data_IF_324918803668
#
_entry.id   IF_324918803668
#
_cell.length_a   1.000
_cell.length_b   1.000
_cell.length_c   1.000
_cell.angle_alpha   90.00
_cell.angle_beta   90.00
_cell.angle_gamma   90.00
#
_symmetry.space_group_name_H-M   'P 1'
#
loop_
_entity.id
_entity.type
_entity.pdbx_description
1 polymer ?
#
# COMPACT_ATOMS: atom_id res chain seq x y z
N UNK A 1 14.29 -10.55 20.05
CA UNK A 1 14.49 -10.42 18.72
C UNK A 1 13.26 -9.93 17.97
N UNK A 2 13.99 -8.52 17.07
CA UNK A 2 13.01 -8.74 15.90
C UNK A 2 13.29 -9.46 14.58
N UNK A 3 13.05 -9.44 13.81
CA UNK A 3 12.89 -10.35 12.51
C UNK A 3 12.22 -8.67 11.54
N UNK A 4 13.55 -8.72 10.49
CA UNK A 4 12.91 -7.56 9.49
C UNK A 4 13.08 -8.00 8.41
N UNK A 5 11.96 -8.14 7.08
CA UNK A 5 12.43 -7.74 5.69
C UNK A 5 11.43 -6.72 5.03
N UNK A 6 12.56 -5.96 4.52
CA UNK A 6 12.05 -5.25 3.45
C UNK A 6 12.74 -5.35 2.49
N UNK A 7 11.88 -3.98 1.33
CA UNK A 7 12.68 -3.94 0.18
C UNK A 7 12.58 -2.78 -0.22
N UNK A 8 13.30 -1.83 -1.13
CA UNK A 8 13.21 -0.17 -0.61
C UNK A 8 12.51 0.08 -2.47
N UNK A 9 12.25 1.25 -1.93
CA UNK A 9 11.73 1.98 -3.42
C UNK A 9 12.81 1.93 -4.59
N UNK A 10 13.92 2.46 -4.31
CA UNK A 10 14.95 2.29 -5.25
C UNK A 10 14.88 0.81 -5.84
N UNK A 11 15.39 -0.18 -4.64
CA UNK A 11 15.39 -1.77 -5.77
C UNK A 11 14.66 -2.21 -6.30
N UNK A 12 13.29 -1.61 -6.56
CA UNK A 12 12.17 -2.25 -6.95
C UNK A 12 11.80 -1.00 -8.42
N UNK A 13 11.56 0.19 -8.06
CA UNK A 13 11.04 0.72 -8.98
C UNK A 13 12.68 1.44 -10.05
N UNK A 14 13.20 2.00 -9.46
CA UNK A 14 14.89 2.42 -9.70
C UNK A 14 16.00 1.66 -10.29
N UNK A 15 16.36 0.52 -9.64
CA UNK A 15 17.13 -0.43 -9.64
C UNK A 15 16.80 -1.85 -10.54
N UNK A 16 15.21 -1.82 -10.32
CA UNK A 16 14.53 -3.03 -10.87
C UNK A 16 15.17 -4.26 -11.18
N UNK A 17 15.58 -4.25 -9.91
CA UNK A 17 16.24 -5.95 -9.02
C UNK A 17 14.92 -6.55 -9.02
N UNK A 18 13.69 -6.59 -8.87
CA UNK A 18 12.19 -7.49 -8.44
C UNK A 18 11.18 -6.22 -8.75
N UNK A 19 10.26 -6.98 -9.14
CA UNK A 19 8.58 -5.92 -9.46
C UNK A 19 8.24 -6.28 -8.42
N UNK A 20 6.95 -4.93 -8.17
CA UNK A 20 6.45 -4.97 -6.93
C UNK A 20 5.35 -5.72 -6.21
N UNK A 21 4.92 -6.86 -7.00
CA UNK A 21 4.34 -8.08 -6.47
C UNK A 21 5.71 -8.99 -6.17
N UNK A 22 6.41 -9.08 -6.83
CA UNK A 22 7.46 -10.11 -6.25
C UNK A 22 8.24 -9.79 -4.84
N UNK A 23 8.31 -8.53 -5.32
CA UNK A 23 8.49 -7.99 -3.81
C UNK A 23 7.38 -8.50 -2.44
N UNK A 24 6.44 -7.82 -2.63
CA UNK A 24 5.26 -8.41 -1.85
C UNK A 24 4.63 -9.57 -1.90
N UNK A 25 4.99 -10.08 -2.59
CA UNK A 25 4.91 -12.27 -2.59
C UNK A 25 5.89 -12.38 -1.77
N UNK A 26 7.22 -11.91 -1.70
CA UNK A 26 8.51 -12.25 -0.77
C UNK A 26 8.15 -11.73 0.64
N UNK A 27 7.57 -10.88 1.08
CA UNK A 27 7.02 -10.71 1.85
C UNK A 27 6.19 -11.33 2.65
N UNK A 28 5.42 -11.72 1.74
CA UNK A 28 3.91 -12.38 2.92
C UNK A 28 5.07 -13.64 2.95
N UNK A 29 5.49 -14.58 2.41
CA UNK A 29 6.48 -15.48 2.42
C UNK A 29 7.19 -15.71 3.69
N UNK A 30 7.99 -14.61 3.70
CA UNK A 30 8.94 -14.43 5.17
C UNK A 30 7.60 -14.30 6.41
N UNK A 31 6.90 -13.89 6.46
CA UNK A 31 6.04 -13.80 7.41
C UNK A 31 5.47 -14.67 7.74
N UNK A 32 5.27 -15.77 6.30
CA UNK A 32 4.35 -16.90 6.26
C UNK A 32 2.76 -16.85 7.14
N UNK A 33 2.37 -18.20 7.75
CA UNK A 33 0.88 -18.39 8.71
C UNK A 33 1.12 -17.04 9.53
N UNK A 34 1.34 -16.71 10.15
CA UNK A 34 1.61 -15.66 11.39
C UNK A 34 0.01 -14.27 11.14
N UNK A 35 -0.62 -14.01 11.85
CA UNK A 35 -1.39 -13.09 11.40
C UNK A 35 -0.61 -11.74 11.35
N UNK A 36 -1.31 -11.67 10.38
CA UNK A 36 -1.32 -10.18 9.50
C UNK A 36 -1.82 -8.75 9.75
N UNK A 37 -1.23 -7.39 10.39
CA UNK A 37 -1.92 -6.31 10.08
C UNK A 37 -1.36 -5.82 9.24
N UNK A 38 -2.34 -5.11 8.27
CA UNK A 38 -1.47 -4.44 6.85
C UNK A 38 -1.81 -3.01 7.23
N UNK A 39 -0.75 -2.53 7.22
CA UNK A 39 -0.58 -1.28 7.38
C UNK A 39 -0.18 -0.24 5.69
N UNK A 40 -0.97 0.66 5.03
CA UNK A 40 -0.88 1.56 4.04
C UNK A 40 -0.87 2.96 4.32
N UNK A 41 0.92 3.51 4.34
CA UNK A 41 0.79 5.06 4.37
C UNK A 41 0.73 5.66 3.35
N UNK A 42 -0.09 6.69 3.01
CA UNK A 42 -0.51 7.52 1.81
C UNK A 42 0.36 8.36 1.84
N UNK A 43 1.68 8.82 2.17
CA UNK A 43 2.72 9.31 1.62
C UNK A 43 3.60 8.48 0.75
N UNK A 44 3.49 6.89 0.20
CA UNK A 44 4.16 6.45 -0.22
C UNK A 44 3.61 6.73 -1.75
N UNK A 45 2.37 6.91 -1.75
CA UNK A 45 1.76 7.02 -3.51
C UNK A 45 1.68 8.61 -3.71
N UNK A 46 2.50 8.23 -4.65
CA UNK A 46 2.53 9.48 -5.71
C UNK A 46 1.63 10.11 -5.89
N UNK A 47 2.05 11.78 -5.88
CA UNK A 47 0.56 12.78 -6.28
C UNK A 47 -0.74 12.72 -5.83
N UNK A 48 -0.52 12.15 -4.68
CA UNK A 48 -2.06 11.95 -4.11
C UNK A 48 -1.96 12.83 -2.66
N UNK A 49 -2.81 13.59 -2.06
CA UNK A 49 -2.84 14.55 -0.64
C UNK A 49 -3.08 13.80 0.47
N UNK A 50 -1.82 13.79 0.84
CA UNK A 50 -1.00 13.01 1.92
C UNK A 50 -0.10 14.06 2.95
N UNK A 51 0.16 13.96 4.11
CA UNK A 51 1.00 14.87 4.63
C UNK A 51 2.70 14.70 3.94
N UNK A 52 3.01 13.90 2.97
CA UNK A 52 3.97 13.64 2.96
C UNK A 52 4.03 14.49 1.15
N UNK A 53 2.97 14.22 0.50
CA UNK A 53 3.16 14.69 -0.92
C UNK A 53 3.89 14.51 -1.45
N UNK A 54 4.49 12.78 -1.93
CA UNK A 54 5.91 12.57 -2.40
C UNK A 54 5.49 12.61 -3.68
N UNK A 55 6.54 13.38 -4.70
CA UNK A 55 5.86 13.26 -6.04
C UNK A 55 6.68 11.87 -6.70
N UNK A 56 7.52 11.20 -5.93
CA UNK A 56 8.27 9.88 -6.99
C UNK A 56 7.72 8.75 -5.72
N UNK A 57 6.35 8.56 -5.79
CA UNK A 57 5.71 7.24 -4.64
C UNK A 57 5.23 6.27 -5.87
N UNK A 58 4.63 5.43 -5.08
CA UNK A 58 4.11 4.20 -5.62
C UNK A 58 2.62 4.43 -6.56
N UNK A 59 2.57 4.04 -7.97
CA UNK A 59 1.01 4.57 -8.18
C UNK A 59 -0.09 4.23 -7.66
N UNK A 60 -0.84 5.10 -7.41
CA UNK A 60 -2.72 4.35 -7.53
C UNK A 60 -2.69 2.80 -7.74
N UNK A 61 -2.57 2.95 -9.25
CA UNK A 61 -2.62 1.40 -9.74
C UNK A 61 -1.98 0.28 -8.96
N UNK A 62 -1.02 0.68 -8.82
CA UNK A 62 0.19 -0.18 -7.93
C UNK A 62 0.02 -0.44 -6.48
N UNK A 63 -1.06 0.52 -5.93
CA UNK A 63 -1.58 0.26 -4.61
C UNK A 63 -2.77 -0.53 -4.51
N UNK A 64 -3.31 -0.43 -5.70
CA UNK A 64 -4.99 -0.93 -5.35
C UNK A 64 -4.28 -2.72 -6.17
N UNK A 65 -3.20 -2.71 -6.57
CA UNK A 65 -2.57 -4.34 -7.05
C UNK A 65 -2.26 -4.97 -5.35
N UNK A 66 -1.45 -3.96 -4.85
CA UNK A 66 -0.95 -4.57 -3.79
C UNK A 66 -1.78 -4.96 -2.80
N UNK A 67 -3.33 -4.32 -2.80
CA UNK A 67 -4.52 -4.48 -1.61
C UNK A 67 -5.42 -5.57 -2.00
N UNK A 68 -4.92 -5.83 -3.42
CA UNK A 68 -6.25 -7.02 -4.42
C UNK A 68 -5.34 -8.01 -4.24
N UNK A 69 -3.97 -7.86 -4.40
CA UNK A 69 -2.94 -9.71 -3.81
C UNK A 69 -3.03 -9.70 -2.45
N UNK A 70 -2.91 -8.49 -1.45
CA UNK A 70 -2.73 -9.45 -0.40
C UNK A 70 -3.79 -9.44 0.44
N UNK A 71 -5.17 -8.97 -0.37
CA UNK A 71 -6.79 -9.36 0.25
C UNK A 71 -6.78 -10.89 0.48
N UNK A 72 -6.66 -11.42 -0.52
CA UNK A 72 -6.36 -13.13 -0.56
C UNK A 72 -5.98 -13.78 0.39
N UNK A 73 -4.79 -13.08 0.87
CA UNK A 73 -4.06 -14.14 1.96
C UNK A 73 -4.96 -14.23 3.23
N UNK A 74 -5.55 -15.64 3.69
CA UNK A 74 -6.28 -15.61 4.64
C UNK A 74 -6.13 -14.75 6.22
N UNK A 75 -4.84 -15.07 6.02
CA UNK A 75 -4.13 -14.62 7.49
C UNK A 75 -3.76 -13.02 7.76
N UNK A 76 -4.28 -12.77 6.74
CA UNK A 76 -4.48 -10.46 7.00
C UNK A 76 -6.04 -10.46 8.33
N UNK A 77 -5.98 -10.01 9.19
CA UNK A 77 -6.67 -9.73 10.48
C UNK A 77 -6.97 -7.93 10.09
N UNK A 78 -6.57 -7.27 9.31
CA UNK A 78 -6.96 -5.68 9.55
C UNK A 78 -6.32 -4.94 8.13
N UNK A 79 -6.68 -3.99 7.81
CA UNK A 79 -6.03 -2.98 6.85
C UNK A 79 -6.21 -1.39 7.81
N UNK A 80 -5.30 -1.11 7.98
CA UNK A 80 -4.83 0.48 8.45
C UNK A 80 -4.58 1.51 7.11
N UNK A 81 -5.02 2.44 7.10
CA UNK A 81 -5.06 3.50 6.11
C UNK A 81 -4.65 4.53 6.54
N UNK A 82 -3.53 5.61 6.30
CA UNK A 82 -2.82 6.84 7.21
C UNK A 82 -2.61 7.43 6.71
N UNK A 83 -2.05 8.48 6.89
CA UNK A 83 -1.19 10.01 6.52
C UNK A 83 -2.59 10.76 5.18
N UNK A 84 -3.66 10.22 5.36
CA UNK A 84 -4.42 11.07 4.31
C UNK A 84 -4.67 12.73 4.67
N UNK A 85 -4.84 13.10 4.16
CA UNK A 85 -4.93 14.79 4.04
C UNK A 85 -5.97 15.60 3.86
N UNK A 86 -6.86 16.03 4.24
CA UNK A 86 -8.57 16.55 3.48
C UNK A 86 -8.40 18.13 3.79
N UNK A 87 -7.87 18.57 4.51
CA UNK A 87 -7.70 20.30 4.41
C UNK A 87 -6.51 20.47 4.14
N UNK A 88 -6.17 20.67 2.70
CA UNK A 88 -4.85 21.40 1.66
C UNK A 88 -5.02 22.44 1.37
N UNK A 89 -3.89 22.90 1.17
CA UNK A 89 -3.76 23.85 -0.16
C UNK A 89 -3.91 23.39 -1.40
N UNK A 90 -3.12 22.35 -1.32
CA UNK A 90 -2.87 21.60 -2.82
C UNK A 90 -3.27 19.98 -2.65
N UNK A 91 -4.06 19.83 -3.75
CA UNK A 91 -4.77 18.79 -4.04
C UNK A 91 -6.18 18.87 -4.02
N UNK A 92 -7.21 17.75 -4.37
CA UNK A 92 -8.22 17.71 -4.27
C UNK A 92 -8.58 16.57 -3.08
N UNK A 93 -9.59 17.11 -2.19
CA UNK A 93 -9.74 16.09 -1.14
C UNK A 93 -10.86 15.08 -1.38
N UNK A 94 -12.42 15.41 -2.70
CA UNK A 94 -12.74 14.04 -2.98
C UNK A 94 -12.07 13.35 -4.50
N UNK A 95 -10.67 13.52 -4.25
CA UNK A 95 -9.73 12.32 -5.27
C UNK A 95 -9.33 11.68 -3.78
N UNK A 96 -8.95 12.03 -2.93
CA UNK A 96 -8.48 11.43 -1.71
C UNK A 96 -9.68 10.51 -1.50
N UNK A 97 -11.01 11.11 -1.24
CA UNK A 97 -11.72 10.27 -0.23
C UNK A 97 -12.27 9.09 -1.29
N UNK A 98 -12.53 9.45 -2.71
CA UNK A 98 -12.57 8.32 -3.88
C UNK A 98 -11.52 7.39 -3.92
N UNK A 99 -10.01 7.47 -3.12
CA UNK A 99 -9.33 6.35 -3.72
C UNK A 99 -8.80 5.73 -2.62
N UNK A 100 -9.61 6.57 -1.54
CA UNK A 100 -9.74 5.72 -0.17
C UNK A 100 -10.92 4.41 0.07
N UNK A 101 -12.42 5.52 -0.58
CA UNK A 101 -13.18 4.46 -0.76
C UNK A 101 -12.75 3.56 -2.10
N UNK A 102 -12.00 3.28 -2.89
CA UNK A 102 -11.17 2.24 -3.85
C UNK A 102 -10.76 1.07 -3.36
N UNK A 103 -9.97 1.97 -2.45
CA UNK A 103 -8.86 1.01 -1.83
C UNK A 103 -9.72 0.02 -0.90
N UNK A 104 -10.71 0.54 0.06
CA UNK A 104 -11.42 -0.20 0.90
C UNK A 104 -12.38 -1.14 0.22
N UNK A 105 -12.99 -0.40 -0.81
CA UNK A 105 -13.75 -2.00 -1.69
C UNK A 105 -12.90 -2.81 -2.48
N UNK A 106 -11.69 -2.44 -3.12
CA UNK A 106 -10.58 -3.35 -2.79
C UNK A 106 -10.37 -4.30 -2.55
N UNK A 107 -10.11 -4.08 -1.13
CA UNK A 107 -9.37 -4.86 0.11
C UNK A 107 -11.12 -5.99 0.24
N UNK A 108 -12.58 -5.21 0.52
CA UNK A 108 -13.16 -5.89 0.52
C UNK A 108 -13.78 -7.11 -0.18
N UNK A 109 -13.44 -6.70 -1.20
CA UNK A 109 -13.77 -7.76 -2.85
C UNK A 109 -13.02 -8.49 -2.35
N UNK A 110 -11.41 -8.49 -2.27
CA UNK A 110 -10.70 -9.40 -1.80
C UNK A 110 -10.83 -10.85 -1.08
N UNK A 111 -11.39 -10.40 -0.11
CA UNK A 111 -11.47 -11.29 1.06
C UNK A 111 -12.87 -12.24 0.93
N UNK A 112 -13.57 -12.02 -0.42
CA UNK A 112 -14.56 -13.03 -0.54
C UNK A 112 -14.20 -13.65 -2.02
#
# INVERSE_FOLDING_TARGET
NVNIHYHTYEEIFVEERLNFIQSVSQSFSFIDDHPISMELDLDVVSSVNSSGQNPSGISVNEVRQFIRFSGHYPNICSLHICEGATAQLHGDSQQLAKLIAFLVTDFVKSRG
#
